data_IF_211617979874
#
_entry.id   IF_211617979874
#
_cell.length_a   1.000
_cell.length_b   1.000
_cell.length_c   1.000
_cell.angle_alpha   90.00
_cell.angle_beta   90.00
_cell.angle_gamma   90.00
#
_symmetry.space_group_name_H-M   'P 1'
#
loop_
_entity.id
_entity.type
_entity.pdbx_description
1 polymer ?
#
# COMPACT_ATOMS: atom_id res chain seq x y z
N UNK A 1 -32.59 -48.21 -3.23
CA UNK A 1 -33.14 -47.78 -2.38
C UNK A 1 -32.22 -47.04 -1.40
N UNK A 2 -32.10 -45.72 -1.26
CA UNK A 2 -31.22 -44.75 -1.42
C UNK A 2 -30.86 -44.60 0.29
N UNK A 3 -30.03 -44.79 0.80
CA UNK A 3 -30.04 -45.02 2.53
C UNK A 3 -29.00 -44.06 2.85
N UNK A 4 -28.35 -43.37 2.11
CA UNK A 4 -27.67 -41.81 3.12
C UNK A 4 -27.21 -41.34 2.16
N UNK A 5 -27.10 -39.84 2.43
CA UNK A 5 -26.75 -38.75 1.29
C UNK A 5 -25.99 -37.63 2.30
N UNK A 6 -24.80 -37.41 1.34
CA UNK A 6 -23.52 -36.90 1.85
C UNK A 6 -24.08 -34.99 1.86
N UNK A 7 -24.02 -34.47 3.30
CA UNK A 7 -23.95 -33.16 3.19
C UNK A 7 -23.10 -31.96 2.94
N UNK A 8 -23.30 -30.69 2.42
CA UNK A 8 -22.36 -29.84 2.09
C UNK A 8 -20.96 -29.63 2.89
N UNK A 9 -21.02 -29.95 4.45
CA UNK A 9 -20.20 -30.15 5.17
C UNK A 9 -19.26 -31.77 5.22
N UNK A 10 -19.39 -32.11 4.76
CA UNK A 10 -18.86 -33.63 4.18
C UNK A 10 -19.47 -34.46 5.06
N UNK A 11 -20.21 -34.66 5.73
CA UNK A 11 -20.73 -35.66 6.88
C UNK A 11 -22.46 -36.53 5.91
N UNK A 12 -21.99 -37.62 6.15
CA UNK A 12 -22.92 -38.49 5.74
C UNK A 12 -23.89 -38.85 7.10
N UNK A 13 -25.41 -38.55 6.42
CA UNK A 13 -26.57 -38.94 6.98
C UNK A 13 -27.31 -39.76 6.75
N UNK A 14 -28.47 -40.26 7.22
CA UNK A 14 -29.86 -40.77 6.53
C UNK A 14 -30.62 -39.89 5.82
N UNK A 15 -30.27 -40.83 4.88
CA UNK A 15 -31.72 -40.73 3.94
C UNK A 15 -33.66 -40.55 4.71
N UNK A 16 -33.93 -39.56 4.78
CA UNK A 16 -35.13 -38.99 4.55
C UNK A 16 -36.18 -38.61 3.64
N UNK A 17 -36.95 -39.39 3.06
CA UNK A 17 -37.80 -38.88 1.77
C UNK A 17 -39.03 -37.99 2.40
N UNK A 18 -39.35 -38.15 3.73
CA UNK A 18 -40.09 -36.65 4.31
C UNK A 18 -39.81 -35.10 4.15
N UNK A 19 -38.32 -35.09 4.39
CA UNK A 19 -37.67 -34.14 4.06
C UNK A 19 -37.77 -33.25 2.58
N UNK A 20 -37.95 -34.26 1.85
CA UNK A 20 -38.10 -33.73 0.21
C UNK A 20 -39.94 -33.54 0.32
N UNK A 21 -40.32 -34.16 0.73
CA UNK A 21 -42.34 -33.77 0.43
C UNK A 21 -42.37 -32.84 1.23
N UNK A 22 -41.74 -32.28 1.91
CA UNK A 22 -41.81 -31.28 3.00
C UNK A 22 -41.74 -30.03 1.74
N UNK A 23 -39.96 -29.71 1.71
CA UNK A 23 -39.60 -29.07 0.58
C UNK A 23 -40.09 -28.60 -0.91
N UNK A 24 -41.34 -29.82 -1.07
CA UNK A 24 -41.62 -29.58 -2.38
C UNK A 24 -43.01 -28.60 -1.78
N UNK A 25 -43.66 -28.89 -0.91
CA UNK A 25 -45.32 -29.06 -0.50
C UNK A 25 -45.08 -27.20 0.16
N UNK A 26 -43.66 -26.83 0.81
CA UNK A 26 -43.86 -25.55 0.98
C UNK A 26 -43.41 -24.76 -0.44
N UNK A 27 -42.92 -25.44 -0.89
CA UNK A 27 -42.91 -24.77 -2.22
C UNK A 27 -44.26 -24.70 -3.09
N UNK A 28 -45.05 -25.87 -2.93
CA UNK A 28 -46.55 -25.61 -3.83
C UNK A 28 -47.51 -24.71 -2.94
N UNK A 29 -47.19 -24.63 -1.55
CA UNK A 29 -47.97 -24.31 -0.59
C UNK A 29 -47.76 -22.36 -1.07
N UNK A 30 -46.46 -22.13 -1.55
CA UNK A 30 -46.05 -20.18 -1.85
C UNK A 30 -46.38 -20.41 -3.06
N UNK A 31 -47.14 -21.13 -4.46
CA UNK A 31 -47.91 -20.83 -5.35
C UNK A 31 -49.42 -21.18 -5.14
N UNK A 32 -50.26 -21.35 -3.94
CA UNK A 32 -51.67 -21.36 -4.02
C UNK A 32 -51.92 -23.21 -4.21
N UNK A 33 -50.79 -24.21 -4.05
CA UNK A 33 -51.42 -25.43 -3.87
C UNK A 33 -51.47 -25.86 -2.19
N UNK A 34 -52.22 -26.67 -1.84
CA UNK A 34 -52.44 -27.45 -0.59
C UNK A 34 -52.53 -28.75 -0.35
N UNK A 35 -51.94 -29.49 -1.68
CA UNK A 35 -52.28 -31.21 -1.81
C UNK A 35 -50.99 -31.68 -1.27
N UNK A 36 -50.59 -32.06 -0.04
CA UNK A 36 -49.50 -33.02 0.61
C UNK A 36 -49.27 -34.23 -0.10
N UNK A 37 -50.31 -35.22 -0.83
CA UNK A 37 -50.04 -36.31 -0.92
C UNK A 37 -49.32 -35.93 -2.58
N UNK A 38 -49.78 -34.84 -3.29
CA UNK A 38 -49.12 -34.63 -4.69
C UNK A 38 -47.48 -34.14 -4.03
N UNK A 39 -47.44 -33.78 -2.91
CA UNK A 39 -46.01 -33.43 -2.77
C UNK A 39 -45.09 -34.93 -2.28
N UNK A 40 -45.87 -36.39 -1.61
CA UNK A 40 -45.31 -37.00 -1.34
C UNK A 40 -44.94 -38.03 -2.54
N UNK A 41 -46.02 -37.78 -4.00
CA UNK A 41 -45.64 -38.61 -4.71
C UNK A 41 -44.66 -38.34 -5.93
N UNK A 42 -44.89 -36.79 -5.61
CA UNK A 42 -43.29 -35.97 -6.34
C UNK A 42 -41.79 -36.30 -6.03
N UNK A 43 -42.49 -36.54 -4.18
CA UNK A 43 -40.96 -36.62 -3.58
C UNK A 43 -40.32 -38.53 -4.38
N UNK A 44 -41.41 -39.47 -4.42
CA UNK A 44 -41.10 -40.82 -4.63
C UNK A 44 -40.27 -40.65 -6.03
N UNK A 45 -40.79 -39.65 -7.23
CA UNK A 45 -40.93 -40.16 -8.63
C UNK A 45 -39.37 -38.91 -8.28
N UNK A 46 -39.26 -38.39 -7.56
CA UNK A 46 -37.15 -37.56 -7.33
C UNK A 46 -36.51 -38.63 -6.87
N UNK A 47 -37.16 -39.67 -5.93
CA UNK A 47 -35.95 -40.92 -4.97
C UNK A 47 -35.70 -41.61 -6.27
N UNK A 48 -37.18 -42.11 -7.40
CA UNK A 48 -36.60 -43.16 -8.11
C UNK A 48 -35.64 -42.16 -9.37
N UNK A 49 -35.41 -41.34 -10.01
CA UNK A 49 -35.29 -40.42 -10.47
C UNK A 49 -33.72 -40.40 -10.40
N UNK A 50 -33.42 -40.37 -8.91
CA UNK A 50 -31.78 -40.09 -8.51
C UNK A 50 -31.14 -41.39 -8.57
N UNK A 51 -31.76 -42.44 -7.73
CA UNK A 51 -32.04 -43.62 -8.21
C UNK A 51 -31.38 -44.18 -9.35
N UNK A 52 -31.79 -43.90 -10.54
CA UNK A 52 -32.21 -44.32 -11.99
C UNK A 52 -30.84 -43.75 -12.44
N UNK A 53 -30.51 -42.93 -11.67
CA UNK A 53 -29.47 -41.68 -12.43
C UNK A 53 -27.83 -41.90 -12.15
N UNK A 54 -28.01 -41.56 -11.00
CA UNK A 54 -26.89 -41.63 -9.83
C UNK A 54 -26.07 -42.82 -10.31
N UNK A 55 -24.66 -43.16 -10.37
CA UNK A 55 -23.99 -44.05 -10.52
C UNK A 55 -24.04 -45.00 -9.11
N UNK A 56 -24.13 -46.42 -9.34
CA UNK A 56 -24.52 -47.45 -7.90
C UNK A 56 -23.06 -47.36 -7.02
N UNK A 57 -21.99 -46.66 -7.17
CA UNK A 57 -21.28 -46.45 -6.52
C UNK A 57 -21.01 -45.02 -5.77
N UNK A 58 -21.68 -44.79 -5.47
CA UNK A 58 -21.47 -43.04 -5.31
C UNK A 58 -22.65 -42.42 -4.55
N UNK A 59 -22.72 -41.94 -3.44
CA UNK A 59 -23.76 -41.04 -2.27
C UNK A 59 -24.03 -39.69 -3.46
N UNK A 60 -25.23 -39.73 -3.57
CA UNK A 60 -25.39 -38.33 -3.92
C UNK A 60 -25.39 -37.43 -2.91
N UNK A 61 -25.38 -36.35 -2.93
CA UNK A 61 -24.96 -34.91 -1.87
C UNK A 61 -26.44 -33.93 -2.25
N UNK A 62 -26.56 -33.03 -1.33
CA UNK A 62 -27.74 -32.12 -1.06
C UNK A 62 -28.17 -31.77 -2.60
N UNK A 63 -26.69 -31.42 -3.52
CA UNK A 63 -27.43 -30.26 -4.46
C UNK A 63 -27.95 -31.08 -5.48
N UNK A 64 -27.39 -32.68 -5.60
CA UNK A 64 -28.31 -33.45 -6.37
C UNK A 64 -29.64 -33.63 -6.17
N UNK A 65 -30.01 -33.91 -5.19
CA UNK A 65 -31.23 -34.32 -4.80
C UNK A 65 -32.12 -33.08 -4.90
N UNK A 66 -31.40 -31.83 -4.75
CA UNK A 66 -32.47 -30.33 -5.42
C UNK A 66 -32.42 -30.88 -6.90
N UNK A 67 -31.27 -30.70 -7.60
CA UNK A 67 -31.52 -30.72 -9.11
C UNK A 67 -32.27 -31.86 -9.59
N UNK A 68 -32.51 -32.74 -8.77
CA UNK A 68 -33.54 -34.09 -9.40
C UNK A 68 -34.95 -33.51 -8.64
N UNK A 69 -35.23 -32.60 -7.97
CA UNK A 69 -36.59 -31.98 -7.09
C UNK A 69 -36.70 -31.02 -8.78
N UNK A 70 -35.94 -30.07 -8.87
CA UNK A 70 -36.58 -29.71 -9.67
C UNK A 70 -36.67 -29.71 -11.59
N UNK A 71 -36.06 -30.73 -11.77
CA UNK A 71 -36.22 -31.65 -12.46
C UNK A 71 -37.75 -32.35 -12.83
N UNK A 72 -37.66 -32.63 -11.90
CA UNK A 72 -39.37 -33.95 -11.61
C UNK A 72 -40.17 -33.05 -11.40
N UNK A 73 -40.13 -31.64 -11.06
CA UNK A 73 -41.35 -30.70 -10.96
C UNK A 73 -41.68 -30.24 -11.98
N UNK A 74 -40.82 -29.91 -12.87
CA UNK A 74 -40.92 -29.34 -14.40
C UNK A 74 -41.05 -30.59 -15.26
N UNK A 75 -40.55 -31.70 -15.54
CA UNK A 75 -41.01 -32.68 -16.48
C UNK A 75 -42.63 -33.14 -15.92
N UNK A 76 -43.12 -33.01 -14.61
CA UNK A 76 -44.45 -33.47 -14.27
C UNK A 76 -45.56 -32.28 -14.40
N UNK A 77 -45.35 -31.35 -15.20
CA UNK A 77 -45.80 -29.90 -15.33
C UNK A 77 -45.79 -29.16 -13.90
N UNK A 78 -45.14 -28.64 -12.96
CA UNK A 78 -45.45 -28.14 -11.65
C UNK A 78 -44.04 -27.06 -11.93
N UNK A 79 -44.43 -26.44 -13.06
CA UNK A 79 -43.52 -25.20 -13.20
C UNK A 79 -43.46 -24.29 -12.30
N UNK A 80 -44.77 -23.79 -11.94
CA UNK A 80 -45.01 -22.37 -10.77
C UNK A 80 -44.19 -23.05 -9.43
N UNK A 81 -44.69 -24.50 -9.22
CA UNK A 81 -43.90 -25.06 -7.79
C UNK A 81 -42.50 -25.27 -8.24
N UNK A 82 -41.79 -25.91 -9.16
CA UNK A 82 -40.34 -25.88 -9.80
C UNK A 82 -39.79 -24.33 -9.52
N UNK A 83 -40.14 -23.37 -10.18
CA UNK A 83 -39.79 -21.93 -9.62
C UNK A 83 -39.98 -21.14 -8.28
N UNK A 84 -40.82 -21.39 -7.64
CA UNK A 84 -40.92 -21.25 -6.19
C UNK A 84 -39.78 -21.79 -5.51
N UNK A 85 -39.95 -22.91 -5.78
CA UNK A 85 -38.74 -24.10 -5.16
C UNK A 85 -37.36 -23.45 -5.30
N UNK A 86 -36.72 -23.08 -6.62
CA UNK A 86 -35.65 -22.50 -6.82
C UNK A 86 -35.35 -21.25 -6.36
N UNK A 87 -36.32 -20.10 -6.61
CA UNK A 87 -36.29 -19.24 -5.50
C UNK A 87 -35.94 -19.18 -3.88
N UNK A 88 -36.38 -19.82 -3.35
CA UNK A 88 -36.41 -20.41 -2.17
C UNK A 88 -35.32 -21.12 -1.55
N UNK A 89 -34.99 -22.01 -2.60
CA UNK A 89 -33.39 -22.60 -2.43
C UNK A 89 -32.14 -21.19 -2.46
N UNK A 90 -32.53 -20.76 -3.88
CA UNK A 90 -31.33 -19.22 -3.37
C UNK A 90 -31.49 -18.29 -2.79
N UNK A 91 -32.78 -18.16 -2.29
CA UNK A 91 -32.86 -17.41 -0.98
C UNK A 91 -31.97 -17.54 0.37
N UNK A 92 -32.42 -19.20 0.86
CA UNK A 92 -31.50 -20.06 1.60
C UNK A 92 -30.03 -20.04 1.34
N UNK A 93 -29.66 -20.17 0.01
CA UNK A 93 -28.03 -20.46 0.20
C UNK A 93 -27.57 -19.33 0.57
N UNK A 94 -28.45 -17.68 -0.18
CA UNK A 94 -27.80 -16.43 0.20
C UNK A 94 -28.03 -16.03 1.81
N UNK A 95 -28.71 -16.15 2.38
CA UNK A 95 -29.08 -16.74 4.07
C UNK A 95 -27.85 -17.11 4.97
N UNK A 96 -27.37 -18.04 4.38
CA UNK A 96 -26.52 -19.03 5.05
C UNK A 96 -24.60 -18.62 4.61
N UNK A 97 -24.67 -17.80 3.54
CA UNK A 97 -23.59 -17.29 2.94
C UNK A 97 -23.63 -15.57 3.95
N UNK A 98 -24.67 -15.17 3.58
CA UNK A 98 -24.75 -14.14 4.34
C UNK A 98 -24.35 -13.85 6.16
N UNK A 99 -24.35 -15.53 6.60
CA UNK A 99 -24.19 -15.92 8.16
C UNK A 99 -22.81 -15.90 8.59
N UNK A 100 -21.94 -15.79 7.56
CA UNK A 100 -20.44 -16.54 7.74
C UNK A 100 -20.48 -15.46 8.67
N UNK A 101 -19.12 -14.99 9.41
CA UNK A 101 -18.57 -14.57 10.61
C UNK A 101 -17.82 -13.19 9.36
N UNK A 102 -17.26 -13.44 8.97
CA UNK A 102 -17.03 -12.79 7.84
C UNK A 102 -17.77 -11.55 7.27
N UNK A 103 -19.08 -11.98 6.46
CA UNK A 103 -20.20 -11.61 6.10
C UNK A 103 -20.85 -10.32 7.03
N UNK A 104 -21.11 -11.04 8.38
CA UNK A 104 -21.73 -10.23 9.11
C UNK A 104 -20.63 -8.84 9.61
N UNK A 105 -19.59 -9.20 10.00
CA UNK A 105 -18.43 -7.90 9.74
C UNK A 105 -18.35 -7.42 8.83
N UNK A 106 -18.57 -7.87 7.53
CA UNK A 106 -18.65 -6.72 6.58
C UNK A 106 -19.91 -5.98 6.41
N UNK A 107 -20.74 -6.35 7.12
CA UNK A 107 -22.39 -5.80 7.10
C UNK A 107 -21.82 -4.61 8.09
N UNK A 108 -21.66 -5.10 9.22
CA UNK A 108 -21.22 -4.16 10.21
C UNK A 108 -19.93 -3.22 9.49
N UNK A 109 -19.40 -3.20 8.94
CA UNK A 109 -18.36 -2.07 8.55
C UNK A 109 -19.37 -1.11 7.72
N UNK A 110 -20.08 -1.74 6.63
CA UNK A 110 -20.50 -0.84 5.61
C UNK A 110 -21.99 -0.35 5.81
N UNK A 111 -22.97 -0.66 7.33
CA UNK A 111 -24.05 -0.24 7.63
C UNK A 111 -24.69 0.59 9.22
N UNK A 112 -23.31 0.18 10.34
CA UNK A 112 -23.55 0.34 11.16
C UNK A 112 -22.07 1.79 11.48
N UNK A 113 -22.91 2.82 12.29
CA UNK A 113 -21.92 3.90 12.60
C UNK A 113 -20.97 3.61 13.59
N UNK A 114 -19.77 4.18 13.09
CA UNK A 114 -18.30 4.23 13.38
C UNK A 114 -18.66 4.10 15.33
N UNK A 115 -18.87 4.82 15.28
CA UNK A 115 -18.98 5.09 16.95
C UNK A 115 -19.32 4.43 17.85
N UNK A 116 -20.47 3.03 17.11
CA UNK A 116 -20.99 1.75 18.01
C UNK A 116 -20.40 0.75 17.33
N UNK A 117 -19.17 0.84 16.72
CA UNK A 117 -18.67 -0.52 16.48
C UNK A 117 -17.03 -0.17 16.49
N UNK A 118 -17.10 -0.85 17.64
CA UNK A 118 -15.29 -1.27 18.05
C UNK A 118 -14.27 -1.59 16.83
N UNK A 119 -14.49 -2.45 16.01
CA UNK A 119 -13.97 -3.66 14.95
C UNK A 119 -13.42 -1.84 14.02
N UNK A 120 -14.07 -0.79 13.62
CA UNK A 120 -13.98 0.45 13.04
C UNK A 120 -12.81 1.39 13.63
N UNK A 121 -12.50 1.03 14.77
CA UNK A 121 -11.60 1.94 16.08
C UNK A 121 -9.92 0.86 16.34
N UNK A 122 -10.23 -0.28 16.10
CA UNK A 122 -8.75 -0.94 16.23
C UNK A 122 -8.09 -0.84 15.80
N UNK A 123 -7.77 0.07 14.99
CA UNK A 123 -6.01 0.54 13.88
C UNK A 123 -6.31 2.28 14.36
N UNK A 124 -5.29 2.64 15.25
CA UNK A 124 -5.64 4.10 15.56
C UNK A 124 -5.50 4.62 14.29
N UNK A 125 -4.53 4.48 13.39
CA UNK A 125 -3.94 5.35 12.30
C UNK A 125 -5.14 5.28 10.85
N UNK A 126 -6.06 4.29 11.40
CA UNK A 126 -6.74 3.95 10.17
C UNK A 126 -8.59 4.77 10.89
N UNK A 127 -8.80 5.73 9.88
CA UNK A 127 -10.50 6.54 10.34
C UNK A 127 -11.18 5.36 8.96
N UNK A 128 -11.50 4.55 10.25
CA UNK A 128 -12.72 3.91 9.60
C UNK A 128 -13.80 4.75 8.87
N UNK A 129 -14.13 5.56 9.09
CA UNK A 129 -15.51 6.45 8.52
C UNK A 129 -15.03 6.72 6.92
N UNK A 130 -13.53 6.82 6.74
CA UNK A 130 -13.55 7.33 5.26
C UNK A 130 -13.83 6.06 4.25
N UNK A 131 -14.20 6.39 3.06
CA UNK A 131 -14.26 5.38 1.97
C UNK A 131 -13.37 4.48 1.89
N UNK A 132 -12.25 5.09 2.05
CA UNK A 132 -10.52 4.04 1.97
C UNK A 132 -10.24 2.84 3.09
N UNK A 133 -10.47 3.75 4.59
CA UNK A 133 -10.70 3.46 5.70
C UNK A 133 -11.79 2.01 5.84
N UNK A 134 -12.83 1.78 5.46
CA UNK A 134 -13.90 1.02 5.31
C UNK A 134 -13.21 0.23 3.98
N UNK A 135 -12.67 0.09 3.33
CA UNK A 135 -12.13 -0.65 2.31
C UNK A 135 -10.78 -1.38 2.88
N UNK A 136 -10.58 -0.86 2.93
CA UNK A 136 -8.97 -1.51 3.89
C UNK A 136 -9.41 -2.32 5.18
N UNK A 137 -10.51 -2.07 5.84
CA UNK A 137 -10.95 -2.90 6.66
C UNK A 137 -11.36 -3.98 6.23
N UNK A 138 -12.12 -4.02 5.09
CA UNK A 138 -12.83 -5.34 4.46
C UNK A 138 -11.56 -5.95 3.87
N UNK A 139 -10.39 -5.41 3.30
CA UNK A 139 -9.26 -5.82 3.31
C UNK A 139 -8.76 -7.07 4.32
N UNK A 140 -8.47 -6.63 5.59
CA UNK A 140 -8.19 -6.31 7.02
C UNK A 140 -8.89 -7.85 7.56
N UNK A 141 -10.03 -7.60 7.58
CA UNK A 141 -10.73 -9.02 8.28
C UNK A 141 -11.29 -10.21 7.16
N UNK A 142 -10.99 -9.92 5.79
CA UNK A 142 -10.61 -10.96 4.76
C UNK A 142 -9.31 -11.81 5.13
N UNK A 143 -8.60 -10.84 5.15
CA UNK A 143 -7.33 -11.33 5.00
C UNK A 143 -7.10 -12.54 6.40
N UNK A 144 -7.45 -11.72 7.89
CA UNK A 144 -7.45 -12.49 8.94
C UNK A 144 -7.81 -13.74 8.84
N UNK A 145 -9.56 -13.52 8.54
CA UNK A 145 -10.19 -14.85 7.94
C UNK A 145 -9.40 -16.14 7.09
N UNK A 146 -8.81 -15.33 6.27
CA UNK A 146 -8.23 -16.78 5.19
C UNK A 146 -6.95 -17.03 5.54
N UNK A 147 -6.21 -16.31 6.52
CA UNK A 147 -5.15 -16.80 7.15
C UNK A 147 -5.19 -18.32 8.37
N UNK A 148 -6.30 -17.91 8.90
CA UNK A 148 -6.72 -18.53 10.04
C UNK A 148 -7.35 -19.68 9.44
N UNK A 149 -7.85 -19.85 8.24
CA UNK A 149 -8.74 -21.28 7.57
C UNK A 149 -7.70 -21.93 6.72
N UNK A 150 -6.31 -20.84 5.75
CA UNK A 150 -5.67 -21.58 4.91
C UNK A 150 -3.94 -21.24 4.85
N UNK A 151 -3.56 -20.77 6.01
CA UNK A 151 -2.35 -20.39 6.10
C UNK A 151 -1.51 -20.73 7.19
N UNK A 152 -2.14 -20.61 8.52
CA UNK A 152 -1.56 -21.26 9.99
C UNK A 152 -1.99 -22.71 9.92
N UNK A 153 -0.89 -22.87 11.16
CA UNK A 153 -1.34 -23.87 11.68
C UNK A 153 -2.30 -24.07 12.80
N UNK A 154 -3.26 -24.67 12.99
CA UNK A 154 -4.37 -25.11 13.40
C UNK A 154 -3.77 -24.57 14.95
N UNK A 155 -2.77 -25.35 15.20
CA UNK A 155 -2.60 -25.32 16.79
C UNK A 155 -2.25 -23.33 17.16
N UNK A 156 -1.06 -22.61 16.03
CA UNK A 156 -1.03 -20.99 16.51
C UNK A 156 -2.39 -20.48 16.39
N UNK A 157 -3.35 -21.10 15.13
CA UNK A 157 -4.22 -20.05 14.96
C UNK A 157 -5.12 -20.21 16.23
N UNK A 158 -5.63 -21.34 16.83
CA UNK A 158 -6.39 -21.64 18.32
C UNK A 158 -5.44 -20.82 19.25
N UNK A 159 -4.38 -20.63 19.28
CA UNK A 159 -3.18 -19.82 20.29
C UNK A 159 -3.82 -18.81 20.40
N UNK A 160 -4.00 -17.72 19.18
CA UNK A 160 -3.86 -16.88 19.08
C UNK A 160 -5.68 -16.36 19.43
N UNK A 161 -6.30 -16.78 18.72
CA UNK A 161 -7.64 -16.72 18.96
C UNK A 161 -8.19 -17.19 20.66
N UNK A 162 -7.89 -18.29 21.65
CA UNK A 162 -7.35 -18.45 22.94
C UNK A 162 -7.20 -17.34 23.74
N UNK A 163 -6.09 -16.24 23.46
CA UNK A 163 -6.02 -15.62 23.49
C UNK A 163 -4.33 -15.91 24.74
N UNK A 164 -3.71 -16.95 24.24
CA UNK A 164 -2.13 -17.31 24.44
C UNK A 164 -1.30 -17.27 23.89
N UNK A 165 -1.49 -16.21 22.70
CA UNK A 165 -0.32 -15.63 21.69
C UNK A 165 -0.97 -14.53 21.22
N UNK A 166 -0.41 -13.70 20.81
CA UNK A 166 -0.99 -12.88 19.72
C UNK A 166 0.66 -12.59 18.52
N UNK A 167 -0.38 -12.89 17.57
CA UNK A 167 0.07 -12.92 15.87
C UNK A 167 -0.14 -10.94 15.68
N UNK A 168 1.28 -10.45 15.88
CA UNK A 168 1.17 -9.16 15.37
C UNK A 168 0.75 -8.88 13.98
N UNK A 169 -0.50 -7.88 13.49
CA UNK A 169 -0.47 -7.43 12.16
C UNK A 169 -0.69 -8.59 11.36
N UNK A 170 -1.55 -9.41 11.61
CA UNK A 170 -1.60 -10.80 10.83
C UNK A 170 -3.00 -10.82 9.66
N UNK A 171 -3.08 -9.76 9.48
CA UNK A 171 -3.65 -9.19 8.41
C UNK A 171 -2.75 -8.72 7.30
N UNK A 172 -1.77 -8.54 7.80
CA UNK A 172 -0.49 -8.22 6.74
C UNK A 172 0.45 -9.36 6.70
N UNK A 173 0.22 -10.14 6.65
CA UNK A 173 1.52 -11.71 7.44
C UNK A 173 1.94 -12.25 6.53
N UNK A 174 1.45 -12.02 5.45
CA UNK A 174 2.26 -13.06 4.37
C UNK A 174 2.05 -12.19 3.17
N UNK A 175 1.84 -10.69 2.58
CA UNK A 175 1.64 -9.82 2.34
C UNK A 175 3.12 -8.74 2.30
N UNK A 176 3.67 -8.20 3.53
CA UNK A 176 4.82 -7.25 3.21
C UNK A 176 5.39 -7.76 5.05
N UNK A 177 7.03 -7.26 4.57
CA UNK A 177 7.26 -7.02 5.81
C UNK A 177 6.93 -5.97 6.79
N UNK A 178 7.30 -6.06 8.03
CA UNK A 178 6.53 -4.55 9.28
C UNK A 178 7.40 -4.16 9.13
N UNK A 179 8.59 -3.91 9.29
CA UNK A 179 9.25 -2.26 9.77
C UNK A 179 10.49 -2.06 8.97
N UNK A 180 10.86 -1.01 8.18
CA UNK A 180 12.10 -0.84 8.08
C UNK A 180 13.09 0.49 7.85
N UNK A 181 14.38 0.53 7.87
CA UNK A 181 15.52 1.64 8.03
C UNK A 181 15.96 1.84 6.22
N UNK A 182 15.18 2.66 6.16
CA UNK A 182 16.08 3.54 4.76
C UNK A 182 17.03 4.10 4.36
N UNK A 183 18.11 3.43 4.15
CA UNK A 183 19.45 3.90 3.57
C UNK A 183 18.92 5.17 2.78
N UNK A 184 19.15 6.27 2.94
CA UNK A 184 19.00 6.97 1.84
C UNK A 184 20.25 7.60 0.90
N UNK A 185 21.74 7.28 1.52
CA UNK A 185 22.71 7.59 0.51
C UNK A 185 22.88 6.47 -0.35
N UNK A 186 22.59 5.00 -0.34
CA UNK A 186 22.28 3.85 -0.96
C UNK A 186 21.54 4.24 -2.01
N UNK A 187 20.12 4.51 -1.78
CA UNK A 187 18.96 5.14 -2.56
C UNK A 187 19.11 6.08 -3.35
N UNK A 188 19.93 7.24 -3.20
CA UNK A 188 20.01 8.00 -4.34
C UNK A 188 20.91 8.22 -4.87
N UNK A 189 22.24 7.50 -4.55
CA UNK A 189 23.65 7.29 -5.80
C UNK A 189 23.28 7.08 -6.75
N UNK A 190 23.43 7.24 -8.06
CA UNK A 190 23.57 7.02 -9.16
C UNK A 190 21.74 7.21 -9.33
N UNK A 191 20.79 7.40 -8.93
CA UNK A 191 18.89 7.29 -8.72
C UNK A 191 18.84 5.69 -8.85
N UNK A 192 17.50 5.95 -8.80
CA UNK A 192 16.63 4.81 -8.78
C UNK A 192 15.57 4.69 -9.52
N UNK A 193 15.26 3.14 -10.02
CA UNK A 193 13.95 3.37 -10.34
C UNK A 193 12.52 3.08 -9.79
N UNK A 194 11.65 3.51 -9.82
CA UNK A 194 10.09 3.24 -8.96
C UNK A 194 8.97 2.22 -9.49
N UNK A 195 9.38 1.90 -11.04
CA UNK A 195 9.12 0.59 -11.69
C UNK A 195 8.33 1.22 -12.98
N UNK A 196 7.32 2.80 -12.76
CA UNK A 196 7.02 3.37 -13.58
C UNK A 196 7.95 4.38 -14.24
N UNK A 197 8.86 4.96 -13.80
CA UNK A 197 10.33 5.20 -14.18
C UNK A 197 10.95 5.28 -13.76
N UNK A 198 12.38 6.24 -13.89
CA UNK A 198 13.31 6.74 -13.49
C UNK A 198 14.40 7.52 -12.80
N UNK A 199 14.52 7.97 -11.44
CA UNK A 199 14.48 8.83 -10.41
C UNK A 199 16.05 9.58 -10.61
N UNK A 200 16.71 10.54 -11.18
CA UNK A 200 17.69 10.70 -11.38
C UNK A 200 18.55 10.89 -9.95
N UNK A 201 19.57 10.96 -9.60
CA UNK A 201 20.22 11.22 -8.13
C UNK A 201 20.01 13.42 -8.11
N UNK A 202 19.44 12.99 -6.82
CA UNK A 202 19.04 14.88 -6.64
C UNK A 202 20.19 15.45 -6.66
N UNK A 203 20.09 16.86 -6.97
CA UNK A 203 20.78 17.69 -6.99
C UNK A 203 21.54 18.79 -6.16
N UNK A 204 20.13 19.18 -4.72
CA UNK A 204 20.12 20.40 -4.22
C UNK A 204 19.33 19.71 -2.43
N UNK A 205 19.34 20.16 -1.84
CA UNK A 205 18.66 20.08 -0.73
C UNK A 205 17.30 19.92 -0.65
N UNK A 206 16.48 20.80 -1.21
CA UNK A 206 15.12 20.51 -1.56
C UNK A 206 14.93 19.45 -1.98
N UNK A 207 15.35 18.99 -3.30
CA UNK A 207 14.99 17.88 -4.15
C UNK A 207 15.30 16.50 -2.80
N UNK A 208 16.73 16.48 -2.23
CA UNK A 208 16.65 15.59 -1.30
C UNK A 208 15.78 15.18 -0.26
N UNK A 209 15.40 16.47 0.35
CA UNK A 209 14.24 16.28 1.16
C UNK A 209 12.95 16.09 0.68
N UNK A 210 12.53 16.26 -0.21
CA UNK A 210 11.30 16.13 -1.34
C UNK A 210 11.23 14.26 -1.27
N UNK A 211 12.59 13.88 -2.30
CA UNK A 211 12.87 12.44 -2.22
C UNK A 211 12.62 11.68 -0.71
N UNK A 212 13.27 11.89 0.51
CA UNK A 212 13.28 11.37 1.16
C UNK A 212 12.07 11.02 2.24
N UNK A 213 11.23 12.51 1.95
CA UNK A 213 9.45 12.37 2.21
C UNK A 213 8.65 11.18 1.61
N UNK A 214 9.22 11.59 0.11
CA UNK A 214 8.12 10.42 -0.88
C UNK A 214 8.66 8.85 -0.60
N UNK A 215 10.16 8.83 0.02
CA UNK A 215 10.91 7.60 0.42
C UNK A 215 10.05 6.97 1.36
N UNK A 216 10.01 7.48 2.56
CA UNK A 216 9.05 7.09 3.65
C UNK A 216 7.40 6.84 3.47
N UNK A 217 7.06 7.59 2.72
CA UNK A 217 5.72 7.43 1.93
C UNK A 217 5.32 6.02 1.28
N UNK A 218 5.91 6.36 0.72
CA UNK A 218 5.79 5.12 -0.37
C UNK A 218 6.24 3.26 0.26
N UNK A 219 7.18 3.81 1.46
CA UNK A 219 7.29 2.61 2.20
C UNK A 219 6.18 2.22 3.07
N UNK A 220 5.44 3.33 3.66
CA UNK A 220 4.23 3.86 4.54
C UNK A 220 3.31 3.02 3.67
N UNK A 221 2.93 3.13 2.51
CA UNK A 221 1.60 2.24 1.31
C UNK A 221 2.19 1.14 1.31
N UNK A 222 2.95 0.82 1.21
CA UNK A 222 3.32 -0.92 1.26
C UNK A 222 3.44 -1.61 2.52
N UNK A 223 3.93 -1.20 3.60
CA UNK A 223 4.41 -1.78 5.01
C UNK A 223 3.49 -1.08 5.87
N UNK A 224 3.01 -2.38 7.04
CA UNK A 224 2.08 -1.43 8.60
C UNK A 224 2.87 -1.05 9.10
N UNK A 225 3.98 -1.63 9.22
CA UNK A 225 4.96 -0.94 10.52
C UNK A 225 5.16 0.21 10.64
N UNK A 226 6.85 0.64 11.35
CA UNK A 226 7.12 1.91 11.02
C UNK A 226 8.55 2.09 10.17
N UNK A 227 8.69 3.15 9.18
CA UNK A 227 10.01 3.56 8.59
C UNK A 227 10.34 4.34 9.21
N UNK A 228 11.57 4.48 9.03
CA UNK A 228 12.59 5.26 9.19
C UNK A 228 14.26 5.45 9.16
N UNK A 229 14.57 6.64 8.40
CA UNK A 229 16.09 7.19 8.22
C UNK A 229 16.84 7.41 8.74
N UNK A 230 17.86 6.29 9.96
CA UNK A 230 18.32 6.43 11.27
C UNK A 230 19.91 7.23 11.00
N UNK A 231 20.15 8.05 10.03
CA UNK A 231 21.05 8.84 9.34
C UNK A 231 20.89 10.00 8.45
N UNK A 232 19.54 10.62 9.02
CA UNK A 232 18.75 11.49 8.45
C UNK A 232 19.90 12.77 7.74
N UNK A 233 20.55 13.12 9.02
CA UNK A 233 21.00 14.60 9.08
C UNK A 233 22.62 14.35 7.98
N UNK A 234 23.18 13.28 8.13
CA UNK A 234 23.98 12.60 7.45
C UNK A 234 24.03 12.63 5.80
N UNK A 235 22.69 11.70 5.60
CA UNK A 235 22.32 11.01 4.25
C UNK A 235 22.18 12.81 3.76
N UNK A 236 21.03 13.80 4.19
CA UNK A 236 20.85 14.94 3.50
C UNK A 236 22.04 15.67 3.54
N UNK A 237 23.33 15.70 4.34
CA UNK A 237 24.28 16.86 4.24
C UNK A 237 24.90 16.68 2.64
N UNK A 238 24.70 15.71 1.97
CA UNK A 238 25.09 15.37 0.31
C UNK A 238 24.18 17.09 -0.24
N UNK A 239 22.66 17.06 0.11
CA UNK A 239 22.18 18.13 -0.66
C UNK A 239 22.33 19.32 -0.07
N UNK A 240 22.98 19.85 1.02
CA UNK A 240 23.40 20.61 1.01
C UNK A 240 24.91 21.08 0.78
N UNK A 241 25.50 20.46 1.31
CA UNK A 241 27.09 20.22 -0.27
C UNK A 241 26.33 21.13 -1.36
N UNK A 242 25.92 19.74 -1.93
CA UNK A 242 25.55 20.37 -3.58
C UNK A 242 24.99 21.40 -3.79
N UNK A 243 23.75 22.27 -2.96
CA UNK A 243 23.44 23.42 -3.27
C UNK A 243 24.45 24.46 -2.89
N UNK A 244 25.50 24.46 -1.74
CA UNK A 244 26.51 25.42 -1.08
C UNK A 244 27.32 25.41 -2.57
N UNK A 245 27.76 24.30 -3.23
CA UNK A 245 28.87 24.45 -4.18
C UNK A 245 28.05 25.17 -5.72
N UNK A 246 26.77 25.12 -5.58
CA UNK A 246 25.78 25.84 -6.79
C UNK A 246 25.77 27.08 -6.65
N UNK A 247 25.53 27.29 -5.28
CA UNK A 247 24.98 28.95 -4.59
C UNK A 247 26.35 29.88 -4.69
N UNK A 248 28.00 28.59 -3.99
CA UNK A 248 28.90 29.62 -4.39
C UNK A 248 29.64 30.26 -5.59
N UNK A 249 29.17 29.14 -6.28
CA UNK A 249 29.78 29.07 -7.97
C UNK A 249 28.73 30.54 -8.03
N UNK A 250 27.60 30.97 -7.87
CA UNK A 250 26.42 31.70 -8.53
C UNK A 250 27.04 33.23 -7.88
N UNK A 251 27.06 33.14 -6.92
CA UNK A 251 27.40 34.14 -6.38
C UNK A 251 29.32 34.86 -6.77
N UNK A 252 29.97 34.24 -6.88
CA UNK A 252 31.46 34.18 -7.54
C UNK A 252 31.25 34.74 -9.07
N UNK A 253 30.01 34.21 -9.69
CA UNK A 253 29.70 35.13 -10.79
C UNK A 253 29.48 36.23 -11.10
N UNK A 254 28.14 36.77 -10.06
CA UNK A 254 27.85 37.87 -9.79
C UNK A 254 29.03 38.72 -9.07
N UNK A 255 30.32 38.89 -8.02
CA UNK A 255 31.02 39.41 -7.67
C UNK A 255 32.31 39.35 -9.13
N UNK A 256 32.66 38.69 -9.60
CA UNK A 256 33.80 38.78 -10.74
C UNK A 256 32.44 39.77 -11.15
N UNK A 257 31.35 39.68 -11.48
CA UNK A 257 31.15 40.61 -12.83
C UNK A 257 31.07 42.76 -12.50
N UNK A 258 30.41 41.84 -11.12
CA UNK A 258 30.60 43.54 -10.74
C UNK A 258 31.94 44.12 -10.09
N UNK A 259 32.64 43.40 -9.59
CA UNK A 259 33.87 44.04 -9.40
C UNK A 259 35.52 43.78 -10.36
N UNK A 260 35.09 43.21 -11.09
CA UNK A 260 36.08 43.29 -12.34
C UNK A 260 35.54 43.74 -13.61
N UNK A 261 34.11 43.48 -13.88
CA UNK A 261 33.59 44.13 -15.01
C UNK A 261 33.36 43.05 -16.28
N UNK A 262 33.75 41.95 -15.51
CA UNK A 262 33.64 40.61 -16.62
C UNK A 262 32.35 40.34 -17.24
N UNK A 263 31.93 40.19 -18.09
CA UNK A 263 30.67 39.81 -18.75
C UNK A 263 29.66 38.30 -18.03
N UNK A 264 29.12 38.50 -17.56
CA UNK A 264 28.46 37.36 -16.98
C UNK A 264 28.73 35.75 -17.37
N UNK A 265 28.50 36.05 -18.13
CA UNK A 265 28.51 34.80 -19.19
C UNK A 265 30.13 34.32 -19.04
N UNK A 266 31.39 34.91 -19.82
CA UNK A 266 32.97 34.94 -19.49
C UNK A 266 33.07 34.54 -17.67
N UNK A 267 32.34 35.25 -17.23
CA UNK A 267 32.39 34.63 -15.72
C UNK A 267 32.38 33.77 -15.17
N UNK A 268 31.27 33.36 -15.57
CA UNK A 268 30.25 31.88 -15.88
C UNK A 268 30.89 30.61 -16.21
N UNK A 269 32.02 31.06 -17.65
CA UNK A 269 32.79 29.90 -17.98
C UNK A 269 33.80 29.86 -17.01
N UNK A 270 34.55 30.99 -16.68
CA UNK A 270 35.72 30.83 -15.76
C UNK A 270 35.42 30.02 -14.67
N UNK A 271 34.18 30.45 -14.03
CA UNK A 271 34.15 30.20 -12.16
C UNK A 271 33.70 28.52 -12.37
N UNK A 272 33.33 28.06 -13.27
CA UNK A 272 32.71 26.49 -13.97
C UNK A 272 34.05 25.40 -14.11
N UNK A 273 35.34 26.24 -15.21
CA UNK A 273 36.40 25.34 -14.87
C UNK A 273 37.43 25.69 -13.79
N UNK A 274 37.34 26.77 -13.28
CA UNK A 274 38.61 26.52 -12.30
C UNK A 274 37.88 25.84 -11.44
N UNK A 275 36.63 26.09 -10.70
CA UNK A 275 35.96 25.25 -10.18
C UNK A 275 36.40 23.91 -9.72
N UNK A 276 35.97 22.97 -11.46
CA UNK A 276 36.76 22.02 -11.46
C UNK A 276 37.84 21.48 -11.57
N UNK A 277 39.15 22.40 -12.07
CA UNK A 277 40.54 22.31 -11.90
C UNK A 277 41.07 22.56 -10.54
N UNK A 278 40.24 23.04 -9.58
CA UNK A 278 40.53 23.47 -8.18
C UNK A 278 40.16 22.36 -7.65
N UNK A 279 38.87 21.86 -8.02
CA UNK A 279 38.43 20.30 -6.88
C UNK A 279 39.47 19.35 -7.38
N UNK A 280 39.82 19.43 -8.74
CA UNK A 280 41.05 18.41 -9.25
C UNK A 280 41.93 18.52 -8.58
N UNK A 281 42.86 19.21 -8.39
CA UNK A 281 43.82 19.57 -7.97
C UNK A 281 44.28 19.35 -6.11
N UNK A 282 42.84 20.18 -5.70
CA UNK A 282 42.84 19.88 -4.13
C UNK A 282 42.17 18.55 -3.54
N UNK A 283 41.14 18.01 -4.12
CA UNK A 283 40.40 16.95 -3.48
C UNK A 283 39.59 17.64 -2.56
N UNK A 284 39.35 18.88 -3.14
CA UNK A 284 38.56 19.93 -1.96
C UNK A 284 37.58 20.36 -2.53
N UNK A 285 36.04 19.79 -2.23
CA UNK A 285 35.02 20.83 -2.24
C UNK A 285 34.89 22.54 -2.15
N UNK A 286 33.85 23.52 -2.47
CA UNK A 286 33.55 24.46 -2.12
C UNK A 286 32.65 23.89 -0.50
N UNK A 287 33.04 24.41 0.69
CA UNK A 287 32.33 23.88 1.70
C UNK A 287 31.99 25.12 2.49
N UNK A 288 31.30 24.87 3.57
CA UNK A 288 30.82 26.13 4.58
C UNK A 288 32.32 26.90 5.24
N UNK A 289 33.19 25.78 5.63
CA UNK A 289 34.46 25.94 5.97
C UNK A 289 35.35 25.82 4.82
N UNK A 290 35.44 27.25 4.20
CA UNK A 290 36.29 27.14 3.16
C UNK A 290 37.92 26.78 3.32
N UNK A 291 38.66 25.48 2.87
CA UNK A 291 40.12 25.55 3.26
C UNK A 291 41.35 26.44 2.18
N UNK A 292 41.91 27.10 3.08
CA UNK A 292 43.04 27.77 2.52
C UNK A 292 43.81 27.35 1.41
N UNK A 293 43.62 26.09 1.73
CA UNK A 293 44.38 25.21 -0.06
C UNK A 293 43.79 25.08 -1.12
N UNK A 294 42.30 25.10 -1.14
CA UNK A 294 40.91 25.62 -1.64
C UNK A 294 41.29 26.88 -2.46
N UNK A 295 41.34 27.84 -1.51
CA UNK A 295 40.78 29.54 -1.96
C UNK A 295 41.78 29.98 -2.57
N UNK A 296 42.81 29.42 -2.55
CA UNK A 296 44.36 29.78 -2.70
C UNK A 296 44.41 29.24 -4.56
N UNK A 297 44.20 27.97 -4.22
CA UNK A 297 44.43 27.60 -6.38
C UNK A 297 43.30 28.07 -6.81
N UNK A 298 42.41 28.08 -6.18
CA UNK A 298 41.29 28.74 -6.92
C UNK A 298 41.56 30.46 -7.49
N UNK A 299 41.97 30.87 -6.86
CA UNK A 299 42.57 32.49 -6.73
C UNK A 299 43.40 32.54 -7.91
N UNK A 300 44.86 31.19 -8.13
CA UNK A 300 45.13 31.52 -9.07
C UNK A 300 44.79 31.21 -10.17
N UNK A 301 44.37 30.52 -10.37
CA UNK A 301 43.73 30.01 -11.57
C UNK A 301 42.43 31.09 -12.22
N UNK A 302 41.82 31.83 -11.19
CA UNK A 302 41.21 33.03 -11.80
C UNK A 302 41.89 34.11 -12.13
N UNK A 303 42.35 34.75 -11.53
CA UNK A 303 44.09 35.42 -11.78
C UNK A 303 44.17 35.34 -13.18
N UNK A 304 44.62 33.77 -13.22
CA UNK A 304 45.28 33.56 -14.90
C UNK A 304 44.32 34.04 -15.53
N UNK A 305 43.11 33.48 -16.05
CA UNK A 305 41.90 33.42 -16.77
C UNK A 305 41.25 34.42 -16.93
N UNK A 306 41.67 35.61 -16.03
CA UNK A 306 40.86 36.90 -16.65
C UNK A 306 41.93 37.73 -16.78
N UNK A 307 43.39 37.52 -16.78
CA UNK A 307 44.36 38.36 -16.51
C UNK A 307 44.07 39.35 -15.61
N UNK A 308 43.55 39.24 -14.49
CA UNK A 308 43.00 39.79 -13.78
C UNK A 308 44.82 40.05 -11.98
N UNK A 309 45.50 40.05 -12.71
CA UNK A 309 46.84 39.73 -11.93
C UNK A 309 47.68 40.83 -10.54
N UNK A 310 46.84 42.03 -11.36
CA UNK A 310 46.98 43.33 -10.77
C UNK A 310 45.88 43.89 -9.86
N UNK A 311 44.73 43.08 -9.72
CA UNK A 311 43.49 42.88 -8.81
C UNK A 311 43.23 41.53 -8.21
N UNK A 312 44.31 41.03 -7.91
CA UNK A 312 44.49 40.04 -6.61
C UNK A 312 43.44 40.52 -5.69
N UNK A 313 43.15 41.69 -5.00
CA UNK A 313 42.83 42.45 -3.79
C UNK A 313 40.87 41.59 -4.10
N UNK A 314 40.96 42.19 -5.55
CA UNK A 314 39.42 42.14 -5.87
C UNK A 314 38.61 40.59 -5.95
N UNK A 315 39.59 39.83 -6.54
CA UNK A 315 39.50 38.16 -6.56
C UNK A 315 39.22 38.04 -5.03
N UNK A 316 40.51 37.74 -4.08
CA UNK A 316 39.94 37.95 -2.83
C UNK A 316 38.86 38.10 -2.32
N UNK A 317 38.24 39.50 -2.66
CA UNK A 317 37.04 39.53 -2.14
C UNK A 317 35.96 39.72 -2.82
N UNK A 318 35.94 38.84 -4.17
CA UNK A 318 34.98 38.11 -4.74
C UNK A 318 34.61 37.21 -4.12
N UNK A 319 35.84 36.15 -3.67
CA UNK A 319 35.80 34.70 -2.85
C UNK A 319 35.25 34.90 -1.58
N UNK A 320 35.50 35.93 -0.80
CA UNK A 320 34.84 35.96 0.14
C UNK A 320 33.51 36.51 0.27
N UNK A 321 33.05 37.32 -0.89
CA UNK A 321 31.62 37.71 -0.79
C UNK A 321 30.71 36.27 -1.10
N UNK A 322 30.85 35.23 -2.38
CA UNK A 322 30.50 34.50 -2.60
C UNK A 322 30.42 33.27 -1.29
N UNK A 323 31.69 33.10 -0.72
CA UNK A 323 32.21 32.19 0.39
C UNK A 323 30.67 32.83 1.46
N UNK A 324 30.66 34.09 2.10
CA UNK A 324 29.86 34.17 2.83
C UNK A 324 27.96 34.14 2.87
N UNK A 325 27.90 35.12 1.53
CA UNK A 325 26.41 35.03 0.71
C UNK A 325 26.06 33.40 0.56
N UNK A 326 27.00 32.68 0.12
CA UNK A 326 26.68 30.92 -0.12
C UNK A 326 26.25 30.67 0.98
N UNK A 327 27.06 30.49 2.19
CA UNK A 327 26.83 30.06 3.45
C UNK A 327 25.42 30.36 4.04
N UNK A 328 24.92 31.63 4.22
CA UNK A 328 23.87 32.03 4.41
C UNK A 328 22.26 31.77 3.70
N UNK A 329 22.83 31.91 2.43
CA UNK A 329 21.74 31.46 1.41
C UNK A 329 21.57 29.82 1.39
N UNK A 330 22.50 28.77 1.37
CA UNK A 330 22.47 27.20 1.92
C UNK A 330 21.32 27.48 2.75
N UNK A 331 21.90 27.58 4.37
CA UNK A 331 20.93 27.69 5.70
C UNK A 331 19.77 27.90 5.19
N UNK A 332 19.12 29.27 4.66
CA UNK A 332 17.88 29.66 4.36
C UNK A 332 17.23 28.30 3.52
N UNK A 333 17.74 27.66 2.50
CA UNK A 333 17.36 26.70 1.93
C UNK A 333 17.07 25.28 2.60
N UNK A 334 17.94 25.58 3.21
CA UNK A 334 17.93 24.11 4.23
C UNK A 334 17.09 24.16 4.76
N UNK A 335 16.74 25.50 5.62
CA UNK A 335 15.57 24.99 6.24
C UNK A 335 14.28 25.12 6.00
N UNK A 336 14.36 25.70 4.28
CA UNK A 336 12.73 25.86 3.88
C UNK A 336 12.38 24.24 3.67
N UNK A 337 13.88 23.51 2.91
CA UNK A 337 13.61 22.59 2.90
C UNK A 337 13.21 21.39 4.01
N UNK A 338 13.75 21.86 5.34
CA UNK A 338 13.12 20.95 6.23
C UNK A 338 11.38 20.98 6.66
N UNK A 339 11.21 22.41 6.76
CA UNK A 339 10.24 22.64 6.93
C UNK A 339 8.78 22.22 5.79
N UNK A 340 9.43 22.12 4.25
CA UNK A 340 8.70 21.25 3.29
C UNK A 340 8.64 19.96 3.77
N UNK A 341 9.89 19.20 4.24
CA UNK A 341 9.64 17.97 4.63
C UNK A 341 8.97 17.52 5.54
N UNK A 342 8.90 18.02 6.89
CA UNK A 342 7.67 18.21 7.95
C UNK A 342 6.63 18.44 7.37
N UNK A 343 6.30 19.40 6.58
CA UNK A 343 4.81 19.58 6.21
C UNK A 343 4.17 18.19 5.25
N UNK A 344 5.41 17.98 4.26
CA UNK A 344 4.70 16.25 3.49
C UNK A 344 4.99 15.34 4.31
N UNK A 345 5.28 15.59 5.35
CA UNK A 345 4.68 14.28 6.12
C UNK A 345 3.76 14.41 6.97
N UNK A 346 3.26 15.90 7.13
CA UNK A 346 2.20 15.56 8.10
C UNK A 346 0.82 15.94 7.26
N UNK A 347 0.66 16.52 5.73
CA UNK A 347 -0.09 16.43 5.00
C UNK A 347 -0.67 15.56 4.12
N UNK A 348 0.86 14.55 3.99
CA UNK A 348 -0.02 13.68 2.82
C UNK A 348 -0.34 12.21 3.37
N UNK A 349 -1.68 12.46 3.11
CA UNK A 349 -2.34 10.89 3.68
C UNK A 349 -2.08 9.49 2.45
N UNK A 350 -1.32 8.79 3.75
CA UNK A 350 -0.94 7.56 3.67
C UNK A 350 -2.30 6.56 3.36
N UNK A 351 -2.26 5.42 2.98
CA UNK A 351 -3.85 4.69 3.13
C UNK A 351 -4.19 4.15 3.89
N UNK A 352 -3.04 4.31 5.01
CA UNK A 352 -3.25 4.08 6.56
C UNK A 352 -4.00 5.08 7.72
N UNK A 353 -3.92 6.25 7.13
CA UNK A 353 -3.97 7.57 8.00
C UNK A 353 -5.26 8.15 7.29
N UNK A 354 -5.56 7.83 7.88
CA UNK A 354 -7.16 8.71 7.35
C UNK A 354 -7.57 9.08 8.94
#
# INVERSE_FOLDING_TARGET
>A
MLMQIRKRDGRIVEFNEEKIATAIYKAAMAVGGHNYQTAKELSRDVIEYIVNTFPRNDLPDVETIQDGVEKVLIEKGHAKTAKSYILYRAARTRTRESQTRLMKTYHGITYEEAEENNLMRENANVDGNTAMGAMLKYGSEGAKEFYHLHVLNADHSKAHQDGKIHIHDMDFLTLTMTCCQIDIVKLFKNGFSTGHGYLREPQDISSYAALAAIAIQSNQNDMHGGQSIPNFDYGLAKGVEKSYIKLYKSNLCKALEFLLEVPFDKAKEVVEECTKVAIHKTGINPQLEMKSEYILVELELIKEKLEAYNQEELVVKAQKFASKHAAREVDERTFQAMEGFIHNLNTMHVRHVG
#
